data_IF_066069448416
#
_entry.id   IF_066069448416
#
_cell.length_a   1.000
_cell.length_b   1.000
_cell.length_c   1.000
_cell.angle_alpha   90.00
_cell.angle_beta   90.00
_cell.angle_gamma   90.00
#
_symmetry.space_group_name_H-M   'P 1'
#
loop_
_entity.id
_entity.type
_entity.pdbx_description
1 polymer ?
#
# COMPACT_ATOMS: atom_id res chain seq x y z
N UNK A 1 0.31 53.52 -49.79
CA UNK A 1 1.13 53.15 -50.01
C UNK A 1 1.93 52.81 -50.75
N UNK A 2 2.81 52.91 -52.08
CA UNK A 2 2.55 52.82 -53.39
C UNK A 2 4.08 51.76 -53.22
N UNK A 3 3.83 50.11 -53.34
CA UNK A 3 5.53 50.19 -53.67
C UNK A 3 5.67 49.70 -54.90
N UNK A 4 6.79 50.05 -55.55
CA UNK A 4 7.08 50.13 -57.12
C UNK A 4 8.28 48.28 -56.86
N UNK A 5 7.52 47.32 -57.24
CA UNK A 5 7.85 46.00 -57.83
C UNK A 5 9.17 46.03 -58.35
N UNK A 6 9.88 45.27 -58.26
CA UNK A 6 10.93 45.05 -59.09
C UNK A 6 10.39 44.32 -60.39
N UNK A 7 10.09 45.04 -61.66
CA UNK A 7 9.57 44.67 -62.54
C UNK A 7 9.97 42.88 -63.12
N UNK A 8 11.12 42.57 -63.12
CA UNK A 8 11.59 41.22 -63.36
C UNK A 8 10.97 39.85 -62.40
N UNK A 9 10.74 40.36 -61.11
CA UNK A 9 9.86 38.97 -60.51
C UNK A 9 8.56 39.32 -60.52
N UNK A 10 7.88 40.07 -60.58
CA UNK A 10 6.48 40.32 -61.60
C UNK A 10 6.29 40.10 -62.89
N UNK A 11 7.41 39.99 -64.06
CA UNK A 11 7.17 39.51 -65.08
C UNK A 11 6.77 37.76 -65.29
N UNK A 12 7.12 37.01 -64.44
CA UNK A 12 7.07 35.39 -64.14
C UNK A 12 5.70 35.33 -63.20
N UNK A 13 5.18 36.07 -62.44
CA UNK A 13 4.01 35.69 -62.33
C UNK A 13 2.84 36.11 -62.65
N UNK A 14 2.97 37.25 -63.41
CA UNK A 14 1.60 37.80 -64.08
C UNK A 14 1.56 37.32 -65.67
N UNK A 15 2.93 37.01 -66.29
CA UNK A 15 2.34 36.23 -67.61
C UNK A 15 1.75 34.95 -67.65
N UNK A 16 1.95 34.42 -66.56
CA UNK A 16 0.83 32.57 -66.35
C UNK A 16 -0.32 33.15 -65.91
N UNK A 17 -1.09 34.44 -65.89
CA UNK A 17 -2.58 34.44 -65.83
C UNK A 17 -2.94 35.58 -66.22
N UNK A 18 -2.35 36.41 -66.72
CA UNK A 18 -3.17 37.43 -67.88
C UNK A 18 -2.67 37.18 -68.93
N UNK A 19 -3.32 36.85 -70.31
CA UNK A 19 -3.05 36.28 -71.67
C UNK A 19 -2.92 38.30 -71.96
N UNK A 20 -2.06 38.09 -72.57
CA UNK A 20 -1.98 39.66 -73.40
C UNK A 20 -1.82 41.15 -71.97
N UNK A 21 -1.00 40.98 -71.44
CA UNK A 21 0.03 41.94 -71.04
C UNK A 21 1.45 42.15 -71.50
N UNK A 22 1.39 43.35 -72.53
CA UNK A 22 2.82 43.80 -72.88
C UNK A 22 3.34 45.02 -71.82
N UNK A 23 3.57 44.58 -70.79
CA UNK A 23 4.47 45.10 -70.03
C UNK A 23 5.91 45.87 -70.09
N UNK A 24 5.81 46.26 -71.42
CA UNK A 24 6.90 46.64 -71.70
C UNK A 24 6.94 47.79 -72.88
N UNK A 25 6.71 49.03 -72.36
CA UNK A 25 7.13 50.30 -72.74
C UNK A 25 7.79 51.41 -71.19
N UNK A 26 8.95 51.85 -72.26
CA UNK A 26 9.44 52.87 -71.20
C UNK A 26 8.68 53.73 -70.33
N UNK A 27 7.49 54.38 -70.45
CA UNK A 27 6.79 55.44 -70.29
C UNK A 27 5.70 54.87 -69.56
N UNK A 28 5.31 53.70 -68.95
CA UNK A 28 4.23 52.76 -68.24
C UNK A 28 4.39 52.52 -67.27
N UNK A 29 4.06 53.74 -65.77
CA UNK A 29 4.16 53.39 -64.60
C UNK A 29 3.20 52.31 -64.21
N UNK A 30 3.95 50.85 -63.64
CA UNK A 30 2.71 50.17 -63.27
C UNK A 30 2.71 49.84 -61.71
N UNK A 31 1.03 50.40 -60.88
CA UNK A 31 1.18 50.12 -59.55
C UNK A 31 0.30 48.90 -59.27
N UNK A 32 1.19 48.39 -58.16
CA UNK A 32 -0.08 46.97 -57.41
C UNK A 32 -0.25 47.33 -56.59
N UNK A 33 -2.10 47.72 -56.03
CA UNK A 33 -2.35 47.76 -54.54
C UNK A 33 -3.38 46.57 -54.72
N UNK A 34 -2.72 46.41 -53.46
CA UNK A 34 -3.79 44.65 -52.93
C UNK A 34 -4.67 44.04 -54.03
N UNK A 35 -4.69 43.16 -54.49
CA UNK A 35 -5.10 42.58 -55.49
C UNK A 35 -5.64 43.54 -57.11
N UNK A 36 -5.39 44.88 -56.80
CA UNK A 36 -5.46 45.29 -58.24
C UNK A 36 -4.03 45.67 -58.84
N UNK A 37 -4.43 46.14 -60.42
CA UNK A 37 -2.75 46.18 -60.89
C UNK A 37 -3.79 47.70 -62.05
N UNK A 38 -2.63 48.43 -62.05
CA UNK A 38 -3.62 50.11 -62.42
C UNK A 38 -2.19 50.40 -64.02
N UNK A 39 -2.80 50.38 -64.75
CA UNK A 39 -1.98 50.79 -66.16
C UNK A 39 -2.76 51.99 -66.84
N UNK A 40 -1.95 53.05 -66.67
CA UNK A 40 -2.67 53.76 -67.81
C UNK A 40 -3.73 54.59 -67.36
N UNK A 41 -4.06 53.93 -65.58
CA UNK A 41 -5.61 55.04 -65.44
C UNK A 41 -6.76 54.13 -65.46
N UNK A 42 -5.98 52.60 -65.87
CA UNK A 42 -7.55 52.08 -65.82
C UNK A 42 -6.95 50.51 -64.75
N UNK A 43 -8.07 50.59 -63.97
CA UNK A 43 -7.74 49.51 -62.91
C UNK A 43 -8.57 48.12 -63.31
N UNK A 44 -6.84 46.93 -63.28
CA UNK A 44 -7.04 45.51 -63.86
C UNK A 44 -7.83 44.95 -62.31
N UNK A 45 -8.65 44.16 -61.92
CA UNK A 45 -8.99 43.38 -60.97
C UNK A 45 -8.34 41.87 -61.34
N UNK A 46 -7.16 41.61 -60.79
CA UNK A 46 -7.02 40.03 -60.83
C UNK A 46 -7.59 39.77 -60.08
N UNK A 47 -8.60 38.59 -60.56
CA UNK A 47 -8.96 37.65 -59.67
C UNK A 47 -8.44 36.02 -59.84
N UNK A 48 -7.69 36.18 -58.79
CA UNK A 48 -7.21 34.70 -58.58
C UNK A 48 -7.95 33.72 -57.80
N UNK A 49 -8.71 33.14 -58.78
CA UNK A 49 -9.79 32.19 -58.59
C UNK A 49 -9.12 30.63 -58.74
N UNK A 50 -8.00 30.52 -59.50
CA UNK A 50 -7.35 29.51 -59.56
C UNK A 50 -6.44 29.28 -58.32
N UNK A 51 -6.04 30.52 -57.42
CA UNK A 51 -4.80 30.06 -56.32
C UNK A 51 -5.97 29.70 -55.27
N UNK A 52 -6.87 30.29 -55.12
CA UNK A 52 -8.34 30.01 -53.99
C UNK A 52 -8.57 28.55 -54.29
N UNK A 53 -8.96 28.24 -55.07
CA UNK A 53 -9.37 26.79 -55.34
C UNK A 53 -8.27 25.61 -55.25
N UNK A 54 -6.94 25.63 -55.64
CA UNK A 54 -6.20 24.91 -55.32
C UNK A 54 -5.59 25.00 -53.94
N UNK A 55 -5.19 25.61 -53.06
CA UNK A 55 -5.47 26.18 -51.52
C UNK A 55 -6.50 25.77 -50.63
N UNK A 56 -7.45 25.47 -51.10
CA UNK A 56 -8.78 25.01 -50.30
C UNK A 56 -8.93 23.50 -50.91
N UNK A 57 -8.51 22.77 -52.20
CA UNK A 57 -8.12 21.34 -51.80
C UNK A 57 -7.03 20.95 -50.64
N UNK A 58 -5.72 21.11 -50.78
CA UNK A 58 -5.12 21.58 -49.95
C UNK A 58 -5.20 21.78 -48.80
N UNK A 59 -5.72 22.13 -48.55
CA UNK A 59 -6.46 22.72 -46.83
C UNK A 59 -7.55 21.96 -46.48
N UNK A 60 -8.02 21.06 -47.48
CA UNK A 60 -9.64 19.84 -47.06
C UNK A 60 -8.43 19.33 -47.13
N UNK A 61 -7.33 18.17 -47.50
CA UNK A 61 -6.59 17.32 -47.18
C UNK A 61 -6.27 17.24 -46.21
N UNK A 62 -5.15 18.50 -45.60
CA UNK A 62 -4.42 18.57 -44.49
C UNK A 62 -6.01 18.72 -43.19
N UNK A 63 -6.69 19.00 -43.13
CA UNK A 63 -8.06 19.20 -42.36
C UNK A 63 -8.36 17.14 -42.29
N UNK A 64 -8.78 16.25 -43.07
CA UNK A 64 -8.80 15.23 -43.70
C UNK A 64 -7.86 14.21 -42.83
N UNK A 65 -6.36 14.68 -42.92
CA UNK A 65 -5.04 14.17 -42.19
C UNK A 65 -5.52 14.34 -40.66
N UNK A 66 -5.80 15.30 -40.32
CA UNK A 66 -5.44 15.61 -38.65
C UNK A 66 -6.89 14.98 -38.39
N UNK A 67 -8.21 14.96 -38.92
CA UNK A 67 -9.08 14.17 -38.56
C UNK A 67 -8.70 12.56 -38.23
N UNK A 68 -7.90 11.92 -39.48
CA UNK A 68 -7.51 10.72 -39.10
C UNK A 68 -6.60 10.94 -38.40
N UNK A 69 -5.84 10.94 -38.02
CA UNK A 69 -4.65 11.62 -37.32
C UNK A 69 -5.51 11.34 -35.40
N UNK A 70 -6.35 12.19 -35.49
CA UNK A 70 -7.09 12.24 -33.92
C UNK A 70 -8.24 11.26 -33.67
N UNK A 71 -8.37 10.81 -34.62
CA UNK A 71 -9.14 9.22 -34.63
C UNK A 71 -8.45 8.10 -34.31
N UNK A 72 -7.12 7.92 -35.16
CA UNK A 72 -5.97 6.90 -34.33
C UNK A 72 -5.44 7.73 -33.36
N UNK A 73 -5.15 8.67 -32.82
CA UNK A 73 -4.94 8.77 -31.49
C UNK A 73 -5.81 8.58 -30.06
N UNK A 74 -6.92 8.74 -30.55
CA UNK A 74 -7.99 8.51 -29.45
C UNK A 74 -8.06 7.55 -29.69
N UNK A 75 -8.63 6.45 -30.27
CA UNK A 75 -8.51 5.32 -30.45
C UNK A 75 -7.07 4.26 -29.94
N UNK A 76 -5.99 5.09 -29.87
CA UNK A 76 -4.58 4.40 -29.60
C UNK A 76 -4.75 4.66 -27.69
N UNK A 77 -5.14 5.97 -27.61
CA UNK A 77 -5.19 6.31 -25.98
C UNK A 77 -6.45 5.40 -25.39
N UNK A 78 -7.53 5.56 -25.78
CA UNK A 78 -8.47 4.34 -25.26
C UNK A 78 -8.64 3.24 -25.24
N UNK A 79 -7.29 2.26 -25.99
CA UNK A 79 -7.05 1.03 -26.13
C UNK A 79 -5.97 0.64 -24.92
N UNK A 80 -5.42 2.01 -24.29
CA UNK A 80 -4.63 2.07 -23.41
C UNK A 80 -5.10 2.04 -21.93
N UNK A 81 -6.19 2.09 -21.93
CA UNK A 81 -7.15 2.54 -20.67
C UNK A 81 -7.53 0.89 -20.37
N UNK A 82 -7.77 -0.12 -21.04
CA UNK A 82 -8.15 -1.32 -20.79
C UNK A 82 -7.31 -2.07 -19.86
N UNK A 83 -8.02 -1.76 -18.27
CA UNK A 83 -6.74 -2.73 -17.54
C UNK A 83 -7.97 -3.65 -16.67
N UNK A 84 -7.40 -4.33 -15.53
CA UNK A 84 -7.99 -5.77 -15.18
C UNK A 84 -7.54 -5.35 -13.44
N UNK A 85 -8.54 -5.09 -12.71
CA UNK A 85 -7.37 -5.03 -11.49
C UNK A 85 -8.19 -6.01 -10.33
N UNK A 86 -7.09 -7.05 -10.05
CA UNK A 86 -7.45 -8.27 -9.23
C UNK A 86 -6.56 -7.94 -7.79
N UNK A 87 -6.53 -9.10 -6.88
CA UNK A 87 -6.21 -9.13 -5.85
C UNK A 87 -5.66 -10.77 -5.80
N UNK A 88 -4.43 -10.51 -4.84
CA UNK A 88 -3.52 -11.71 -4.66
C UNK A 88 -3.68 -12.10 -3.33
N UNK A 89 -4.04 -12.98 -2.75
CA UNK A 89 -3.59 -13.20 -1.45
C UNK A 89 -2.32 -14.19 -0.83
N UNK A 90 -1.70 -14.00 -0.01
CA UNK A 90 -0.73 -15.03 0.64
C UNK A 90 -1.02 -14.94 2.21
N UNK A 91 -1.34 -16.42 2.56
CA UNK A 91 -1.34 -16.79 4.33
C UNK A 91 -0.18 -17.57 4.49
N UNK A 92 0.23 -18.11 5.94
CA UNK A 92 1.06 -18.53 6.09
C UNK A 92 1.05 -19.15 7.88
N UNK A 93 0.79 -20.59 8.19
CA UNK A 93 1.26 -20.00 9.23
C UNK A 93 2.92 -20.53 9.63
N UNK A 94 2.67 -19.57 10.75
CA UNK A 94 4.06 -19.58 11.27
C UNK A 94 3.96 -19.79 13.21
N UNK A 95 5.07 -21.07 13.90
CA UNK A 95 4.94 -20.86 14.71
C UNK A 95 5.75 -19.15 15.68
N UNK A 96 4.93 -19.06 17.13
CA UNK A 96 5.22 -17.62 17.72
C UNK A 96 6.98 -18.19 17.90
N UNK A 97 7.63 -17.10 18.54
CA UNK A 97 9.24 -16.50 18.02
C UNK A 97 9.78 -16.12 20.17
N UNK A 98 7.82 -15.65 19.92
CA UNK A 98 8.51 -15.10 21.76
C UNK A 98 7.24 -15.34 22.57
N UNK A 99 7.37 -15.63 24.00
CA UNK A 99 6.21 -15.88 24.32
C UNK A 99 6.52 -14.74 25.70
N UNK A 100 5.69 -14.09 26.15
CA UNK A 100 5.03 -13.60 27.65
C UNK A 100 3.98 -13.95 28.36
N UNK A 101 4.87 -15.13 29.50
CA UNK A 101 4.06 -16.00 30.61
C UNK A 101 4.11 -15.17 31.71
N UNK A 102 3.08 -14.81 32.03
CA UNK A 102 2.62 -14.45 33.50
C UNK A 102 1.86 -15.50 34.73
N UNK A 103 3.24 -15.67 35.79
CA UNK A 103 2.87 -16.45 36.54
C UNK A 103 1.92 -16.14 37.37
N UNK A 104 0.92 -15.68 37.88
CA UNK A 104 0.34 -14.83 39.25
C UNK A 104 -0.26 -15.89 40.09
N UNK A 105 0.07 -15.37 41.61
CA UNK A 105 -0.37 -15.89 42.84
C UNK A 105 -0.99 -14.88 43.62
N UNK A 106 -2.02 -14.97 44.54
CA UNK A 106 -2.38 -14.19 45.38
C UNK A 106 -1.90 -14.44 46.76
N UNK A 107 -1.73 -13.94 47.98
CA UNK A 107 -1.54 -14.11 49.41
C UNK A 107 -2.53 -12.80 49.84
N UNK A 108 -3.27 -13.80 51.04
CA UNK A 108 -4.23 -12.77 51.53
C UNK A 108 -3.79 -12.97 53.17
N UNK A 109 -3.72 -11.72 54.32
CA UNK A 109 -3.64 -11.47 56.00
C UNK A 109 -4.09 -10.54 56.32
N UNK A 110 -3.53 -10.66 57.76
CA UNK A 110 -4.02 -9.66 58.43
C UNK A 110 -2.70 -8.89 58.73
N UNK A 111 -1.46 -9.71 58.59
CA UNK A 111 -0.13 -9.13 59.16
C UNK A 111 0.47 -8.52 57.70
N UNK A 112 0.98 -7.06 56.94
CA UNK A 112 1.96 -7.02 56.28
C UNK A 112 3.09 -7.85 56.09
N UNK A 113 3.60 -7.77 57.43
CA UNK A 113 5.12 -8.34 57.83
C UNK A 113 5.35 -9.73 57.11
N UNK A 114 4.43 -10.35 57.71
CA UNK A 114 3.99 -11.93 58.00
C UNK A 114 3.89 -12.48 55.95
N UNK A 115 2.73 -11.37 54.92
CA UNK A 115 2.55 -11.75 53.70
C UNK A 115 3.76 -10.98 53.01
N UNK A 116 5.13 -10.56 53.83
CA UNK A 116 6.04 -9.77 52.99
C UNK A 116 7.17 -10.74 52.91
N UNK A 117 7.10 -11.55 53.91
CA UNK A 117 8.08 -12.96 54.33
C UNK A 117 7.49 -14.03 53.58
N UNK A 118 6.42 -13.98 52.93
CA UNK A 118 5.84 -15.04 52.59
C UNK A 118 5.90 -14.54 50.91
N UNK A 119 5.81 -13.80 50.63
CA UNK A 119 6.12 -13.30 49.19
C UNK A 119 7.15 -13.15 48.64
N UNK A 120 8.36 -13.31 49.41
CA UNK A 120 9.85 -13.26 49.50
C UNK A 120 10.41 -14.81 48.78
N UNK A 121 9.53 -15.43 50.19
CA UNK A 121 9.57 -17.03 50.09
C UNK A 121 9.33 -17.86 48.78
N UNK A 122 8.10 -17.36 48.25
CA UNK A 122 7.70 -18.09 47.14
C UNK A 122 8.25 -17.04 45.57
N UNK A 123 8.15 -16.19 45.81
CA UNK A 123 9.58 -15.36 44.61
C UNK A 123 10.04 -16.09 44.43
N UNK A 124 11.29 -16.51 45.63
CA UNK A 124 12.51 -16.95 45.54
C UNK A 124 12.11 -18.65 44.74
N UNK A 125 10.61 -19.23 45.45
CA UNK A 125 10.77 -20.70 45.23
C UNK A 125 10.58 -20.79 44.11
N UNK A 126 9.66 -20.14 42.69
CA UNK A 126 9.35 -19.51 41.46
C UNK A 126 10.91 -19.57 40.72
N UNK A 127 11.23 -18.45 41.14
CA UNK A 127 12.20 -18.50 40.50
C UNK A 127 13.32 -19.12 40.21
N UNK A 128 13.80 -19.96 41.74
CA UNK A 128 14.41 -21.61 41.63
C UNK A 128 14.18 -22.54 40.48
N UNK A 129 12.73 -22.35 40.56
CA UNK A 129 12.31 -23.45 40.00
C UNK A 129 12.29 -23.24 38.03
N UNK A 130 11.86 -21.86 37.52
CA UNK A 130 12.00 -21.35 36.35
C UNK A 130 13.87 -22.09 36.15
N UNK A 131 14.26 -21.27 37.29
CA UNK A 131 16.41 -21.22 36.61
C UNK A 131 16.28 -23.13 36.55
N UNK A 132 15.80 -24.23 37.37
CA UNK A 132 15.89 -25.23 37.36
C UNK A 132 15.57 -25.87 36.18
N UNK A 133 14.25 -25.51 35.74
CA UNK A 133 14.34 -25.65 33.99
C UNK A 133 14.21 -25.58 33.00
N UNK A 134 15.42 -24.32 33.14
CA UNK A 134 16.45 -23.76 32.06
C UNK A 134 15.73 -22.72 31.39
N UNK A 135 15.22 -21.69 32.23
CA UNK A 135 14.64 -20.67 31.65
C UNK A 135 15.73 -19.61 32.58
N UNK A 136 16.65 -18.96 31.59
CA UNK A 136 17.63 -17.31 32.19
C UNK A 136 16.61 -16.65 33.28
N UNK A 137 17.76 -16.37 33.91
CA UNK A 137 17.54 -15.08 35.10
C UNK A 137 17.41 -13.91 34.17
N UNK A 138 18.00 -13.30 32.75
CA UNK A 138 17.40 -12.20 32.52
C UNK A 138 15.91 -12.11 31.72
N UNK A 139 15.76 -13.62 31.52
CA UNK A 139 13.96 -13.82 31.01
C UNK A 139 13.14 -13.68 32.06
N UNK A 140 13.74 -13.56 33.38
CA UNK A 140 12.37 -13.47 34.42
C UNK A 140 12.38 -12.00 34.88
N UNK A 141 11.29 -12.15 35.25
CA UNK A 141 10.96 -10.42 35.89
C UNK A 141 10.04 -10.61 36.78
N UNK A 142 10.71 -9.84 38.23
CA UNK A 142 9.46 -9.94 39.20
C UNK A 142 8.85 -8.78 39.69
N UNK A 143 7.64 -8.83 39.21
CA UNK A 143 7.16 -7.38 39.08
C UNK A 143 6.69 -6.58 40.92
N UNK A 144 7.01 -5.68 41.09
CA UNK A 144 6.43 -5.01 42.49
C UNK A 144 4.74 -5.86 42.65
N UNK A 145 4.73 -6.26 44.13
CA UNK A 145 3.39 -6.76 44.11
C UNK A 145 2.54 -5.56 44.84
N UNK A 146 1.17 -5.83 43.67
CA UNK A 146 0.08 -5.03 44.24
C UNK A 146 -0.67 -5.61 45.47
N UNK A 147 -0.73 -4.60 45.85
CA UNK A 147 -1.62 -4.49 47.58
C UNK A 147 -2.97 -3.77 47.38
N UNK A 148 -3.78 -4.80 48.39
CA UNK A 148 -5.06 -3.78 48.32
C UNK A 148 -5.73 -4.26 49.27
N UNK A 149 -6.29 -2.97 50.29
CA UNK A 149 -6.46 -2.86 51.77
C UNK A 149 -7.46 -2.87 51.22
N UNK A 150 -8.42 -4.09 51.90
CA UNK A 150 -9.78 -4.26 52.20
C UNK A 150 -10.60 -4.22 52.77
N UNK A 151 -10.13 -3.57 53.67
CA UNK A 151 -10.65 -1.99 54.88
C UNK A 151 -11.30 -1.20 54.43
N UNK A 152 -10.00 -0.56 53.25
CA UNK A 152 -10.05 0.91 53.41
C UNK A 152 -10.98 1.36 52.08
N UNK A 153 -11.72 0.28 51.81
CA UNK A 153 -13.08 0.41 51.25
C UNK A 153 -14.41 0.98 51.67
N UNK A 154 -14.40 1.94 51.32
CA UNK A 154 -15.82 2.67 52.32
C UNK A 154 -17.04 2.05 52.11
N UNK A 155 -17.44 0.86 50.95
CA UNK A 155 -18.66 0.75 50.38
C UNK A 155 -18.62 -1.05 50.88
N UNK A 156 -16.97 -1.30 51.48
CA UNK A 156 -17.54 -2.49 51.81
C UNK A 156 -18.41 -3.39 52.90
N UNK A 157 -19.49 -3.29 52.47
CA UNK A 157 -20.84 -4.09 53.22
C UNK A 157 -20.69 -5.18 53.57
N UNK A 158 -19.71 -6.22 53.77
CA UNK A 158 -19.26 -7.45 54.36
C UNK A 158 -17.94 -7.26 55.01
N UNK A 159 -18.24 -7.52 56.41
CA UNK A 159 -16.90 -8.25 57.18
C UNK A 159 -15.83 -9.31 56.64
N UNK A 160 -14.80 -8.86 56.13
CA UNK A 160 -13.98 -9.73 55.42
C UNK A 160 -12.94 -9.80 56.22
N UNK A 161 -13.19 -11.57 56.51
CA UNK A 161 -11.62 -12.03 57.00
C UNK A 161 -10.17 -11.54 57.09
N UNK A 162 -9.96 -10.99 56.09
CA UNK A 162 -8.80 -10.54 55.21
C UNK A 162 -8.79 -9.12 55.63
N UNK A 163 -7.53 -8.51 55.81
CA UNK A 163 -7.28 -6.96 55.34
C UNK A 163 -6.91 -6.76 54.20
N UNK A 164 -5.70 -7.27 53.79
CA UNK A 164 -5.07 -7.38 52.68
C UNK A 164 -5.28 -8.59 51.96
N UNK A 165 -5.26 -8.04 50.32
CA UNK A 165 -5.55 -8.86 49.08
C UNK A 165 -4.49 -8.53 48.23
N UNK A 166 -3.09 -9.07 48.40
CA UNK A 166 -1.73 -9.04 47.52
C UNK A 166 -1.31 -9.84 46.15
N UNK A 167 -1.72 -9.55 44.92
CA UNK A 167 -1.37 -10.43 44.17
C UNK A 167 0.12 -9.94 43.64
N UNK A 168 0.38 -10.82 43.33
CA UNK A 168 2.27 -11.34 42.76
C UNK A 168 2.44 -11.50 41.29
N UNK A 169 3.13 -11.37 40.75
CA UNK A 169 3.20 -11.51 39.41
C UNK A 169 4.81 -11.66 38.99
N UNK A 170 5.11 -12.89 38.34
CA UNK A 170 6.22 -13.46 37.29
C UNK A 170 6.14 -13.53 36.15
N UNK A 171 6.87 -12.95 35.74
CA UNK A 171 6.62 -12.58 34.18
C UNK A 171 8.55 -13.45 33.67
N UNK A 172 8.02 -14.65 32.31
CA UNK A 172 9.16 -14.99 31.81
C UNK A 172 8.81 -14.70 30.53
N UNK A 173 9.64 -13.33 30.03
CA UNK A 173 9.45 -12.63 28.76
C UNK A 173 10.78 -14.17 27.88
N UNK A 174 10.71 -14.79 27.07
CA UNK A 174 11.76 -15.87 26.32
C UNK A 174 11.47 -16.05 24.80
N UNK A 175 12.15 -16.49 24.37
CA UNK A 175 12.18 -16.97 23.05
C UNK A 175 11.84 -18.44 22.71
N UNK A 176 12.23 -19.43 23.65
CA UNK A 176 12.12 -20.42 23.98
C UNK A 176 10.69 -20.96 24.02
N UNK A 177 9.68 -20.31 22.92
CA UNK A 177 8.29 -20.72 23.07
C UNK A 177 8.27 -22.41 23.16
N UNK A 178 8.66 -23.45 22.58
CA UNK A 178 7.76 -24.52 22.94
C UNK A 178 8.39 -25.16 24.10
N UNK A 179 9.56 -24.30 25.02
CA UNK A 179 10.23 -24.72 26.39
C UNK A 179 9.20 -24.37 27.28
N UNK A 180 8.82 -23.20 27.19
CA UNK A 180 8.22 -22.55 28.28
C UNK A 180 6.36 -23.45 27.80
N UNK A 181 5.99 -23.77 26.71
CA UNK A 181 4.89 -24.20 26.46
C UNK A 181 5.04 -25.91 27.17
N UNK A 182 6.14 -26.39 27.50
CA UNK A 182 6.05 -28.10 27.72
C UNK A 182 5.82 -26.70 29.59
N UNK A 183 6.48 -25.85 30.14
CA UNK A 183 6.15 -25.61 31.71
C UNK A 183 4.57 -25.44 31.90
N UNK A 184 4.22 -24.80 31.04
CA UNK A 184 3.10 -24.53 31.47
C UNK A 184 2.04 -25.47 31.11
N UNK A 185 1.97 -26.31 31.06
CA UNK A 185 1.84 -28.01 31.16
C UNK A 185 2.06 -29.07 32.41
N UNK A 186 3.64 -28.44 32.89
CA UNK A 186 3.85 -28.63 34.17
C UNK A 186 3.61 -27.66 35.47
N UNK A 187 2.92 -26.44 35.06
CA UNK A 187 2.61 -25.95 36.34
C UNK A 187 2.48 -26.09 37.53
N UNK A 188 1.72 -27.74 37.42
CA UNK A 188 1.13 -28.07 38.79
C UNK A 188 2.31 -28.39 39.65
N UNK A 189 3.87 -28.33 39.59
CA UNK A 189 4.56 -28.55 40.19
C UNK A 189 5.15 -27.71 41.10
N UNK A 190 4.80 -26.56 41.11
CA UNK A 190 4.58 -25.39 41.53
C UNK A 190 3.75 -25.68 42.98
N UNK A 191 2.80 -25.78 42.24
CA UNK A 191 1.91 -26.53 43.55
C UNK A 191 2.25 -27.49 44.80
N UNK A 192 2.54 -28.71 44.47
CA UNK A 192 3.62 -29.42 45.21
C UNK A 192 4.58 -28.25 46.03
N UNK A 193 5.14 -27.16 45.26
CA UNK A 193 6.16 -26.74 46.19
C UNK A 193 5.22 -25.09 47.08
N UNK A 194 4.13 -25.29 46.87
CA UNK A 194 3.22 -24.48 47.97
C UNK A 194 3.31 -23.14 47.30
N UNK A 195 3.16 -22.83 46.18
CA UNK A 195 2.78 -21.85 44.98
C UNK A 195 1.73 -22.27 44.20
N UNK A 196 0.40 -21.65 44.74
CA UNK A 196 -1.07 -22.13 44.07
C UNK A 196 -0.92 -20.60 43.06
N UNK A 197 -0.99 -21.04 41.62
CA UNK A 197 -0.67 -20.12 40.71
C UNK A 197 -2.51 -19.63 40.26
N UNK A 198 -2.82 -18.65 40.51
CA UNK A 198 -3.95 -17.63 39.95
C UNK A 198 -4.38 -17.86 38.14
N UNK A 199 -5.22 -18.89 37.70
CA UNK A 199 -5.78 -18.73 36.00
C UNK A 199 -7.34 -17.80 35.79
N UNK A 200 -7.42 -17.28 34.88
CA UNK A 200 -8.76 -17.13 34.58
C UNK A 200 -8.62 -15.65 34.58
N UNK A 201 -7.88 -14.77 34.94
CA UNK A 201 -7.53 -13.52 35.11
C UNK A 201 -7.55 -12.99 33.79
N UNK A 202 -8.18 -12.09 33.10
CA UNK A 202 -7.59 -11.17 31.34
C UNK A 202 -6.49 -10.21 31.37
N UNK A 203 -6.24 -9.64 32.22
CA UNK A 203 -5.35 -9.13 32.88
C UNK A 203 -3.41 -9.76 32.19
N UNK A 204 -3.46 -11.13 32.64
CA UNK A 204 -2.28 -11.99 32.88
C UNK A 204 -2.68 -13.36 32.44
N UNK A 205 -3.16 -12.95 30.88
CA UNK A 205 -2.81 -13.57 29.85
C UNK A 205 -1.78 -14.02 29.20
N UNK A 206 -1.67 -15.36 29.04
CA UNK A 206 0.06 -15.70 27.95
C UNK A 206 0.20 -14.82 26.81
N UNK A 207 1.02 -14.46 26.74
CA UNK A 207 0.88 -13.59 25.20
C UNK A 207 2.18 -14.06 24.11
N UNK A 208 1.73 -14.58 23.03
CA UNK A 208 2.89 -15.08 21.89
C UNK A 208 2.63 -14.44 21.25
N UNK A 209 4.24 -13.57 20.80
CA UNK A 209 4.38 -13.00 19.53
C UNK A 209 4.71 -13.89 18.17
N UNK A 210 4.89 -13.36 17.04
CA UNK A 210 5.89 -13.40 16.20
C UNK A 210 6.58 -12.33 15.42
N UNK A 211 7.56 -12.09 16.16
CA UNK A 211 8.91 -10.82 15.38
C UNK A 211 9.48 -11.12 14.13
N UNK A 212 9.80 -11.82 13.83
CA UNK A 212 9.84 -12.77 12.85
C UNK A 212 9.82 -12.00 10.94
N UNK A 213 8.94 -11.22 11.06
CA UNK A 213 7.59 -10.72 10.32
C UNK A 213 8.47 -10.17 8.76
N UNK A 214 9.61 -9.47 9.13
CA UNK A 214 10.79 -9.16 8.37
C UNK A 214 11.61 -10.28 7.15
N UNK A 215 11.19 -11.16 7.81
CA UNK A 215 12.30 -12.65 7.45
C UNK A 215 11.16 -13.19 6.42
N UNK A 216 10.38 -13.32 6.32
CA UNK A 216 9.21 -13.84 5.37
C UNK A 216 8.15 -12.83 4.25
N UNK A 217 8.20 -11.78 4.73
CA UNK A 217 8.10 -10.59 4.02
C UNK A 217 8.21 -10.61 2.46
N UNK A 218 9.57 -10.66 1.59
CA UNK A 218 9.74 -11.04 0.34
C UNK A 218 8.89 -12.35 -0.20
N UNK A 219 8.86 -13.27 0.39
CA UNK A 219 8.56 -14.15 -0.06
C UNK A 219 6.90 -14.45 -0.11
N UNK A 220 6.17 -14.09 1.26
CA UNK A 220 4.86 -13.67 0.98
C UNK A 220 4.55 -12.43 -0.21
N UNK A 221 5.39 -12.04 -0.30
CA UNK A 221 4.56 -10.84 -1.01
C UNK A 221 4.89 -11.33 -3.09
N UNK A 222 5.46 -12.06 -2.89
CA UNK A 222 6.25 -12.93 -4.35
C UNK A 222 4.89 -13.85 -4.43
N UNK A 223 4.62 -14.83 -3.72
CA UNK A 223 3.64 -15.57 -3.85
C UNK A 223 2.15 -14.91 -3.86
N UNK A 224 1.72 -13.77 -2.80
CA UNK A 224 0.70 -13.26 -2.83
C UNK A 224 0.88 -12.12 -4.90
N UNK A 225 1.42 -11.43 -4.90
CA UNK A 225 1.94 -11.12 -6.70
C UNK A 225 1.31 -12.40 -7.89
N UNK A 226 2.30 -13.42 -7.72
CA UNK A 226 1.95 -14.95 -8.34
C UNK A 226 0.76 -15.09 -8.55
N UNK A 227 0.14 -15.26 -7.47
CA UNK A 227 -1.36 -15.48 -7.03
C UNK A 227 -2.19 -14.78 -8.04
N UNK A 228 -2.09 -12.91 -7.62
CA UNK A 228 -2.86 -11.85 -8.28
C UNK A 228 -2.67 -12.09 -9.77
N UNK A 229 -1.46 -12.11 -10.46
CA UNK A 229 -0.93 -12.54 -11.62
C UNK A 229 -1.91 -13.76 -12.37
N UNK A 230 -1.77 -14.89 -11.86
CA UNK A 230 -2.44 -15.96 -12.41
C UNK A 230 -4.12 -15.82 -12.29
N UNK A 231 -4.50 -15.01 -11.00
CA UNK A 231 -6.54 -14.48 -11.24
C UNK A 231 -6.40 -13.74 -12.49
N UNK A 232 -5.56 -12.57 -12.86
CA UNK A 232 -5.93 -12.06 -13.88
C UNK A 232 -5.58 -12.09 -15.36
N UNK A 233 -4.74 -13.39 -15.43
CA UNK A 233 -4.40 -13.92 -16.64
C UNK A 233 -5.98 -14.75 -16.98
N UNK A 234 -6.52 -15.92 -15.93
CA UNK A 234 -8.14 -15.93 -16.23
C UNK A 234 -9.05 -14.75 -16.59
N UNK A 235 -8.94 -14.11 -16.29
CA UNK A 235 -10.02 -12.68 -16.65
C UNK A 235 -9.50 -12.16 -17.70
N UNK A 236 -8.21 -12.05 -18.31
CA UNK A 236 -7.76 -12.09 -19.94
C UNK A 236 -8.37 -13.03 -20.59
N UNK A 237 -8.01 -13.92 -20.38
CA UNK A 237 -8.33 -15.70 -21.10
C UNK A 237 -9.91 -15.69 -21.47
N UNK A 238 -10.88 -14.97 -20.53
CA UNK A 238 -11.94 -15.35 -20.28
C UNK A 238 -12.78 -14.03 -20.87
N UNK A 239 -12.25 -12.76 -20.99
CA UNK A 239 -12.28 -12.09 -21.89
C UNK A 239 -11.65 -11.80 -23.65
N UNK A 240 -11.27 -12.89 -24.02
CA UNK A 240 -10.35 -13.38 -25.39
C UNK A 240 -9.24 -11.94 -25.15
N UNK A 241 -8.98 -11.35 -24.26
CA UNK A 241 -7.90 -10.19 -24.11
C UNK A 241 -6.16 -11.06 -23.99
N UNK A 242 -5.01 -9.96 -23.65
CA UNK A 242 -3.63 -10.59 -23.54
C UNK A 242 -3.60 -9.94 -22.09
N UNK A 243 -2.96 -10.76 -21.19
CA UNK A 243 -2.12 -9.86 -20.01
C UNK A 243 -1.23 -8.92 -20.61
N UNK A 244 -0.90 -8.05 -20.15
CA UNK A 244 -0.70 -6.46 -20.53
C UNK A 244 0.88 -6.45 -19.24
N UNK A 245 1.34 -5.57 -19.37
CA UNK A 245 2.54 -5.06 -17.83
C UNK A 245 1.55 -4.18 -16.75
N UNK A 246 2.17 -4.75 -15.81
CA UNK A 246 1.64 -3.86 -14.22
C UNK A 246 1.27 -2.73 -14.72
N UNK A 247 -0.01 -2.08 -14.65
CA UNK A 247 -0.25 -0.62 -14.35
C UNK A 247 0.00 0.06 -13.20
N UNK A 248 -0.12 -0.54 -12.05
CA UNK A 248 -0.41 -0.58 -10.79
C UNK A 248 0.00 -1.12 -10.05
N UNK A 249 1.15 -1.07 -9.03
CA UNK A 249 1.01 -2.23 -7.99
C UNK A 249 0.69 -1.53 -6.58
N UNK A 250 0.11 -2.35 -5.75
CA UNK A 250 -0.26 -2.05 -3.85
C UNK A 250 -0.08 -2.90 -3.50
N UNK A 251 0.46 -3.19 -2.16
CA UNK A 251 0.86 -4.20 -1.11
C UNK A 251 0.26 -3.56 -0.05
N UNK A 252 -1.17 -4.64 0.64
CA UNK A 252 -1.88 -4.23 1.96
C UNK A 252 -0.38 -4.59 3.25
N UNK A 253 -1.31 -4.10 4.01
CA UNK A 253 -0.40 -4.39 5.46
C UNK A 253 -0.64 -5.73 5.72
N UNK A 254 0.52 -6.22 6.14
CA UNK A 254 0.48 -7.64 7.11
C UNK A 254 -0.53 -7.52 8.37
N UNK A 255 -1.25 -8.50 8.10
CA UNK A 255 -2.09 -8.78 9.44
C UNK A 255 -1.12 -10.13 10.07
N UNK A 256 -1.02 -10.27 11.53
CA UNK A 256 -0.74 -11.41 12.32
C UNK A 256 -1.68 -11.67 13.53
N UNK A 257 -2.48 -13.14 13.08
CA UNK A 257 -3.70 -13.06 14.28
C UNK A 257 -2.92 -14.24 14.86
N UNK A 258 -3.60 -15.03 15.94
CA UNK A 258 -3.51 -16.13 16.30
C UNK A 258 -4.36 -17.11 15.49
N UNK A 259 -3.72 -18.28 15.28
CA UNK A 259 -4.97 -19.49 13.89
C UNK A 259 -6.26 -19.48 14.64
N UNK A 260 -5.90 -20.05 16.31
CA UNK A 260 -7.41 -19.81 16.70
C UNK A 260 -6.87 -19.70 18.44
N UNK A 261 -8.15 -19.72 19.32
CA UNK A 261 -7.67 -19.47 20.09
C UNK A 261 -7.47 -20.43 21.45
N UNK A 262 -7.52 -21.64 20.70
CA UNK A 262 -6.42 -23.20 21.66
C UNK A 262 -4.87 -22.76 20.89
N UNK A 263 -4.74 -22.77 20.32
CA UNK A 263 -3.12 -22.14 20.18
C UNK A 263 -2.88 -21.53 19.30
N UNK A 264 -2.52 -19.98 20.60
CA UNK A 264 -2.35 -18.67 20.68
C UNK A 264 -1.26 -18.70 20.29
N UNK A 265 -0.18 -19.90 20.38
CA UNK A 265 1.19 -19.62 19.96
C UNK A 265 1.49 -20.03 17.78
N UNK A 266 0.47 -20.42 17.34
CA UNK A 266 0.40 -20.76 16.29
C UNK A 266 -0.14 -19.10 15.63
N UNK A 267 0.56 -18.70 14.69
CA UNK A 267 0.26 -16.87 14.27
C UNK A 267 -0.36 -17.73 12.77
N UNK A 268 -0.87 -16.74 12.42
CA UNK A 268 -1.96 -16.67 10.88
C UNK A 268 -1.35 -15.47 10.50
N UNK A 269 0.29 -15.75 9.10
CA UNK A 269 0.13 -13.66 8.93
C UNK A 269 -0.43 -14.11 7.58
N UNK A 270 -1.05 -12.76 7.29
CA UNK A 270 -1.80 -13.35 5.54
C UNK A 270 -1.13 -11.55 5.61
N UNK A 271 -1.32 -11.62 4.18
CA UNK A 271 -0.83 -10.24 3.19
C UNK A 271 -1.63 -9.96 1.80
N UNK A 272 -2.57 -9.06 1.47
CA UNK A 272 -3.04 -8.96 0.30
C UNK A 272 -2.29 -7.87 -0.70
N UNK A 273 -1.90 -8.35 -1.98
CA UNK A 273 -1.21 -7.55 -2.97
C UNK A 273 -2.75 -7.27 -4.09
N UNK A 274 -2.33 -5.74 -4.22
CA UNK A 274 -3.67 -5.38 -5.33
C UNK A 274 -2.77 -5.23 -6.69
N UNK A 275 -3.48 -5.37 -7.55
CA UNK A 275 -2.64 -5.46 -8.99
C UNK A 275 -3.93 -5.20 -10.47
N UNK A 276 -3.36 -3.95 -10.95
CA UNK A 276 -3.89 -3.43 -12.29
C UNK A 276 -3.00 -3.97 -13.47
N UNK A 277 -3.43 -4.97 -13.77
CA UNK A 277 -2.16 -4.96 -15.26
C UNK A 277 -3.47 -4.46 -16.95
N UNK A 278 -2.27 -3.90 -17.70
CA UNK A 278 -3.14 -3.42 -18.76
C UNK A 278 -3.78 -4.59 -19.37
N UNK A 279 -5.28 -4.97 -20.39
CA UNK A 279 -5.49 -5.69 -21.28
C UNK A 279 -5.39 -5.32 -22.70
N UNK A 280 -5.05 -5.98 -23.98
CA UNK A 280 -4.25 -6.43 -24.93
C UNK A 280 -5.63 -6.62 -25.57
#
# INVERSE_FOLDING_TARGET
>A
MYNLLNLNKLQIHLSANLQELDLYTPENQVYVQKDNVIKNGTIYVVTDKKLNAMNNKYGMIGLICIGICMIVAVNRFKSYDRSVSVKGLCEKEVMADKVIWPLVYKIVGNDMEAIYREITAKNNTVVEYLKSKGIPENEISVAAPNVVDLQADRYASQERNYRYNVTCVITVASNQVEKVLQLTSQQGELIAKGVTLVSGDYQYNTIYEFTGLNDIKPQMIEEATANARQVAQKFAEDSKSKLGKIKKASQGQFSVTNRDSNTPYIKNVRVVTSVDYYLR
#
